data_IF_996144258245
#
_entry.id   IF_996144258245
#
_cell.length_a   1.000
_cell.length_b   1.000
_cell.length_c   1.000
_cell.angle_alpha   90.00
_cell.angle_beta   90.00
_cell.angle_gamma   90.00
#
_symmetry.space_group_name_H-M   'P 1'
#
loop_
_entity.id
_entity.type
_entity.pdbx_description
1 polymer ?
#
# COMPACT_ATOMS: atom_id res chain seq x y z
N UNK A 1 0.04 -1.27 5.60
CA UNK A 1 -1.00 0.19 5.31
C UNK A 1 -1.25 0.17 3.80
N UNK A 2 -0.32 0.13 3.05
CA UNK A 2 -0.72 0.38 1.27
C UNK A 2 -1.90 -0.55 0.87
N UNK A 3 -2.40 -1.99 1.62
CA UNK A 3 -3.57 -2.64 0.94
C UNK A 3 -4.92 -1.72 1.46
N UNK A 4 -4.39 -1.53 3.24
CA UNK A 4 -5.91 -0.78 3.24
C UNK A 4 -5.90 0.82 2.56
N UNK A 5 -4.88 1.28 2.32
CA UNK A 5 -5.76 2.43 1.57
C UNK A 5 -5.83 2.07 0.14
N UNK A 6 -5.56 1.58 -0.49
CA UNK A 6 -5.65 0.96 -1.82
C UNK A 6 -7.46 0.24 -1.71
N UNK A 7 -7.55 -0.84 -0.68
CA UNK A 7 -8.70 -1.51 -1.00
C UNK A 7 -9.18 -1.10 0.14
N UNK A 8 -9.70 -0.21 1.09
CA UNK A 8 -10.52 -0.01 2.25
C UNK A 8 -11.35 0.76 1.49
N UNK A 9 -12.96 0.17 2.42
CA UNK A 9 -13.89 1.21 2.08
C UNK A 9 -14.21 1.84 2.27
N UNK A 10 -13.78 2.77 3.14
CA UNK A 10 -13.32 4.09 3.71
C UNK A 10 -12.96 4.68 3.37
N UNK A 11 -12.68 6.07 3.49
CA UNK A 11 -11.26 7.06 2.76
C UNK A 11 -10.38 6.84 3.73
N UNK A 12 -8.90 6.67 3.16
CA UNK A 12 -8.14 6.61 4.46
C UNK A 12 -7.48 7.85 5.03
N UNK A 13 -7.42 7.78 6.28
CA UNK A 13 -6.65 9.10 6.45
C UNK A 13 -5.46 8.81 7.29
N UNK A 14 -4.21 9.50 6.56
CA UNK A 14 -3.21 9.15 6.90
C UNK A 14 -2.38 9.57 8.42
N UNK A 15 -1.83 8.80 9.31
CA UNK A 15 -0.88 9.88 10.35
C UNK A 15 0.17 9.72 9.93
N UNK A 16 0.61 10.76 9.26
CA UNK A 16 2.09 10.93 8.45
C UNK A 16 2.53 11.93 8.89
N UNK A 17 3.78 12.02 10.11
CA UNK A 17 4.35 13.39 10.88
C UNK A 17 5.36 13.22 10.04
N UNK A 18 6.68 12.46 9.01
CA UNK A 18 7.36 12.06 8.22
C UNK A 18 6.90 12.12 6.55
N UNK A 19 5.72 12.61 6.49
CA UNK A 19 5.54 12.47 4.70
C UNK A 19 5.32 11.47 3.87
N UNK A 20 5.92 10.22 4.50
CA UNK A 20 6.06 8.97 3.62
C UNK A 20 5.18 9.03 2.72
N UNK A 21 4.00 9.13 3.53
CA UNK A 21 2.30 8.39 2.89
C UNK A 21 1.98 9.63 1.89
N UNK A 22 2.45 10.83 2.13
CA UNK A 22 1.92 12.07 1.46
C UNK A 22 2.68 11.57 0.12
N UNK A 23 3.80 11.57 0.16
CA UNK A 23 5.03 10.91 -1.03
C UNK A 23 4.31 9.89 -2.05
N UNK A 24 3.55 9.16 -0.84
CA UNK A 24 3.37 7.72 -1.62
C UNK A 24 2.18 7.47 -2.16
N UNK A 25 1.36 8.74 -2.24
CA UNK A 25 0.10 9.15 -2.57
C UNK A 25 0.28 9.85 -4.19
N UNK A 26 0.57 10.80 -3.98
CA UNK A 26 1.79 11.20 -4.89
C UNK A 26 2.60 10.38 -6.07
N UNK A 27 3.36 9.79 -5.99
CA UNK A 27 3.80 8.87 -6.49
C UNK A 27 2.70 7.94 -7.13
N UNK A 28 2.22 7.40 -6.39
CA UNK A 28 0.71 6.33 -6.73
C UNK A 28 -0.21 6.98 -7.75
N UNK A 29 -0.78 7.70 -7.82
CA UNK A 29 -1.84 8.90 -8.62
C UNK A 29 -0.76 9.56 -9.68
N UNK A 30 0.18 9.93 -9.87
CA UNK A 30 0.88 10.50 -10.88
C UNK A 30 0.22 12.14 -10.73
N UNK A 31 -0.08 12.24 -12.15
CA UNK A 31 -0.13 13.92 -12.62
C UNK A 31 -1.30 14.19 -12.25
N UNK A 32 -2.42 13.30 -12.03
CA UNK A 32 -3.95 13.28 -12.00
C UNK A 32 -4.43 14.13 -10.74
N UNK A 33 -3.33 13.75 -9.14
CA UNK A 33 -3.76 13.73 -8.22
C UNK A 33 -3.68 15.35 -7.60
N UNK A 34 -4.93 15.70 -7.53
CA UNK A 34 -4.81 17.35 -6.56
C UNK A 34 -4.46 17.04 -5.02
N UNK A 35 -3.53 18.12 -4.64
CA UNK A 35 -3.20 17.41 -3.24
C UNK A 35 -3.59 19.39 -2.64
N UNK A 36 -4.08 19.77 -1.49
CA UNK A 36 -4.42 20.91 -1.41
C UNK A 36 -4.30 21.02 0.22
N UNK A 37 -4.69 21.92 1.07
CA UNK A 37 -4.77 21.76 2.38
C UNK A 37 -5.99 22.45 2.83
N UNK A 38 -6.38 21.88 3.68
CA UNK A 38 -7.50 22.46 4.36
C UNK A 38 -8.01 24.18 4.51
N UNK A 39 -6.39 24.62 5.53
CA UNK A 39 -6.68 25.78 5.31
C UNK A 39 -6.99 26.79 3.85
N UNK A 40 -6.08 26.18 3.02
CA UNK A 40 -6.40 26.86 1.40
C UNK A 40 -7.81 27.41 1.15
N UNK A 41 -7.95 28.91 0.90
CA UNK A 41 -8.91 29.05 0.53
C UNK A 41 -10.17 28.31 -0.26
N UNK A 42 -9.54 28.17 -1.71
CA UNK A 42 -10.48 27.39 -2.47
C UNK A 42 -10.13 25.66 -2.13
N UNK A 43 -10.15 25.53 -1.32
CA UNK A 43 -10.24 23.74 -1.24
C UNK A 43 -11.10 22.75 -1.87
N UNK A 44 -12.36 23.95 -0.94
CA UNK A 44 -13.86 23.72 -1.12
C UNK A 44 -13.98 23.10 -2.98
N UNK A 45 -13.60 24.51 -3.61
CA UNK A 45 -14.22 24.44 -5.07
C UNK A 45 -13.06 23.25 -5.74
N UNK A 46 -11.89 23.36 -5.31
CA UNK A 46 -11.00 22.28 -6.01
C UNK A 46 -11.42 20.64 -5.52
N UNK A 47 -11.98 20.41 -4.33
CA UNK A 47 -12.69 19.23 -4.06
C UNK A 47 -14.19 19.00 -4.81
N UNK A 48 -14.83 19.90 -4.93
CA UNK A 48 -16.31 19.87 -5.98
C UNK A 48 -15.80 19.30 -7.32
N UNK A 49 -14.45 20.29 -8.03
CA UNK A 49 -13.92 19.36 -9.22
C UNK A 49 -13.76 18.49 -9.14
N UNK A 50 -12.74 18.19 -8.59
CA UNK A 50 -12.57 16.45 -8.30
C UNK A 50 -13.91 15.60 -8.19
N UNK A 51 -14.51 15.91 -6.83
CA UNK A 51 -15.59 14.93 -7.50
C UNK A 51 -16.76 15.07 -8.91
N UNK A 52 -16.70 15.74 -9.77
CA UNK A 52 -17.41 16.07 -10.50
C UNK A 52 -16.67 15.11 -11.50
N UNK A 53 -15.05 15.60 -11.60
CA UNK A 53 -14.73 14.85 -12.78
C UNK A 53 -13.75 14.00 -12.43
N UNK A 54 -13.95 12.90 -11.04
CA UNK A 54 -13.45 11.75 -11.10
C UNK A 54 -11.46 11.64 -10.44
N UNK A 55 -11.47 12.97 -10.32
CA UNK A 55 -10.13 12.61 -10.21
C UNK A 55 -9.46 12.45 -8.68
N UNK A 56 -8.26 11.88 -8.49
CA UNK A 56 -7.71 11.60 -7.38
C UNK A 56 -7.34 13.14 -6.07
N UNK A 57 -8.09 12.88 -5.08
CA UNK A 57 -8.09 14.37 -4.45
C UNK A 57 -6.70 13.67 -2.82
N UNK A 58 -5.99 14.77 -2.56
CA UNK A 58 -5.30 14.93 -1.29
C UNK A 58 -5.88 15.65 -0.86
N UNK A 59 -6.15 15.92 0.20
CA UNK A 59 -6.30 16.81 1.48
C UNK A 59 -5.10 16.52 2.68
N UNK A 60 -4.64 17.30 2.38
CA UNK A 60 -2.91 17.47 3.39
C UNK A 60 -3.30 17.95 4.72
N UNK A 61 -2.03 17.76 5.64
CA UNK A 61 -2.37 18.67 6.87
C UNK A 61 -3.47 18.54 7.63
N UNK A 62 -4.40 18.10 7.61
CA UNK A 62 -5.25 17.93 8.63
C UNK A 62 -5.24 17.65 10.04
N UNK A 63 -5.98 19.06 10.59
CA UNK A 63 -6.18 18.74 11.99
C UNK A 63 -6.97 17.40 12.70
N UNK A 64 -7.80 18.08 13.69
CA UNK A 64 -8.06 16.58 14.40
C UNK A 64 -9.62 17.36 14.44
N UNK A 65 -9.98 18.41 14.30
CA UNK A 65 -11.24 19.31 13.13
C UNK A 65 -11.41 19.20 12.20
N UNK A 66 -11.92 18.51 11.58
CA UNK A 66 -12.63 17.96 10.23
C UNK A 66 -13.53 19.31 9.63
N UNK A 67 -13.51 20.06 8.50
CA UNK A 67 -14.28 21.02 7.94
C UNK A 67 -15.98 19.73 7.87
N UNK A 68 -16.77 20.66 8.62
CA UNK A 68 -18.36 19.79 8.31
C UNK A 68 -18.44 19.71 7.13
N UNK A 69 -18.52 20.50 5.98
CA UNK A 69 -18.63 19.66 4.87
C UNK A 69 -18.04 19.13 4.08
N UNK A 70 -17.11 18.70 4.40
CA UNK A 70 -16.51 17.23 4.25
C UNK A 70 -17.52 15.93 4.27
N UNK A 71 -18.45 16.15 5.65
CA UNK A 71 -19.29 15.25 6.18
C UNK A 71 -19.89 14.34 5.35
N UNK A 72 -20.61 14.55 4.16
CA UNK A 72 -21.15 13.41 3.35
C UNK A 72 -20.13 12.71 2.23
N UNK A 73 -18.64 13.29 2.08
CA UNK A 73 -17.94 13.15 1.16
C UNK A 73 -17.59 11.97 2.09
N UNK A 74 -16.80 12.07 3.69
CA UNK A 74 -16.34 11.22 4.34
C UNK A 74 -17.05 10.16 4.27
N UNK A 75 -18.01 10.00 4.73
CA UNK A 75 -19.69 8.97 4.73
C UNK A 75 -19.66 8.39 3.38
N UNK A 76 -19.03 9.03 2.32
CA UNK A 76 -19.97 8.45 0.71
C UNK A 76 -21.29 8.02 0.24
N UNK A 77 -21.67 9.78 1.18
CA UNK A 77 -23.35 9.75 1.58
C UNK A 77 -23.72 10.00 0.14
N UNK A 78 -23.45 9.07 -1.17
CA UNK A 78 -24.10 9.54 -2.38
C UNK A 78 -25.97 8.92 -2.78
N UNK A 79 -26.37 9.66 -3.45
CA UNK A 79 -28.11 8.81 -3.45
C UNK A 79 -28.08 9.13 -4.96
N UNK A 80 -29.10 8.45 -5.24
CA UNK A 80 -29.10 8.71 -7.07
C UNK A 80 -30.75 9.07 -7.27
N UNK A 81 -30.98 9.80 -8.03
CA UNK A 81 -31.94 10.95 -8.43
C UNK A 81 -31.61 10.76 -9.83
N UNK A 82 -32.61 9.70 -10.90
CA UNK A 82 -33.20 9.27 -11.74
C UNK A 82 -31.57 8.21 -12.57
N UNK A 83 -30.97 8.72 -13.72
CA UNK A 83 -29.71 7.59 -13.52
C UNK A 83 -28.84 8.45 -13.27
N UNK A 84 -28.46 9.66 -12.34
CA UNK A 84 -27.37 10.69 -11.99
C UNK A 84 -27.08 9.71 -10.44
N UNK A 85 -25.71 10.11 -10.27
CA UNK A 85 -25.10 9.59 -8.83
C UNK A 85 -25.16 11.05 -8.48
N UNK A 86 -25.53 11.40 -6.76
CA UNK A 86 -25.29 13.04 -6.62
C UNK A 86 -24.85 12.77 -5.40
N UNK A 87 -23.78 13.97 -4.67
CA UNK A 87 -23.49 13.99 -3.61
C UNK A 87 -23.38 15.84 -2.99
N UNK A 88 -24.07 16.26 -1.81
CA UNK A 88 -24.01 17.05 -1.05
C UNK A 88 -22.51 17.38 -0.72
N UNK A 89 -21.84 18.71 -0.91
CA UNK A 89 -20.81 19.06 -0.33
C UNK A 89 -21.11 20.42 0.04
N UNK A 90 -21.52 20.90 1.23
CA UNK A 90 -21.76 22.25 2.15
C UNK A 90 -23.16 22.33 1.77
N UNK A 91 -23.16 23.38 1.01
CA UNK A 91 -24.67 23.92 0.30
C UNK A 91 -25.03 23.57 -0.92
N UNK A 92 -23.64 22.85 -2.12
CA UNK A 92 -24.09 22.59 -3.37
C UNK A 92 -24.13 20.70 -3.67
N UNK A 93 -24.86 20.93 -4.49
CA UNK A 93 -25.48 19.17 -5.47
C UNK A 93 -24.94 19.09 -6.24
N UNK A 94 -23.79 17.75 -6.13
CA UNK A 94 -22.38 17.74 -7.09
C UNK A 94 -22.87 16.34 -7.92
N UNK A 95 -22.25 16.49 -9.08
CA UNK A 95 -22.63 14.72 -9.65
C UNK A 95 -21.59 13.97 -9.25
N UNK A 96 -21.60 13.00 -8.73
CA UNK A 96 -20.63 11.97 -8.21
C UNK A 96 -19.96 11.17 -9.32
N UNK A 97 -18.82 11.36 -9.60
CA UNK A 97 -17.66 10.23 -9.87
C UNK A 97 -17.78 9.00 -9.62
N UNK A 98 -17.96 7.56 -10.17
CA UNK A 98 -17.26 6.33 -9.24
C UNK A 98 -15.73 6.23 -9.61
N UNK A 99 -14.91 7.21 -10.17
CA UNK A 99 -13.25 7.09 -10.05
C UNK A 99 -12.86 8.23 -9.20
N UNK A 100 -13.90 8.76 -8.60
CA UNK A 100 -13.04 9.53 -7.94
C UNK A 100 -12.63 8.79 -6.64
N UNK A 101 -11.25 9.37 -6.00
CA UNK A 101 -10.25 8.66 -4.90
C UNK A 101 -10.38 10.15 -3.89
N UNK A 102 -10.13 9.68 -2.57
CA UNK A 102 -10.41 10.86 -1.41
C UNK A 102 -9.22 10.35 -0.39
N UNK A 103 -7.84 10.81 -0.53
CA UNK A 103 -7.13 10.56 0.39
C UNK A 103 -6.77 11.82 1.94
N UNK A 104 -6.44 11.70 2.76
CA UNK A 104 -6.32 12.70 4.09
C UNK A 104 -4.96 12.15 4.23
N UNK A 105 -3.94 12.96 4.93
CA UNK A 105 -2.66 12.92 5.76
C UNK A 105 -2.70 13.97 6.66
N UNK A 106 -2.31 13.50 7.79
CA UNK A 106 -2.01 14.23 9.18
C UNK A 106 -0.39 14.57 9.57
N UNK A 107 0.24 15.28 9.48
CA UNK A 107 1.59 15.80 10.41
C UNK A 107 1.34 15.68 12.02
N UNK A 108 0.59 15.32 12.53
CA UNK A 108 0.27 14.87 13.80
C UNK A 108 0.58 13.62 14.30
N UNK A 109 1.77 13.32 15.44
CA UNK A 109 2.23 11.74 15.50
C UNK A 109 0.94 11.59 16.44
N UNK A 110 0.16 11.83 16.78
CA UNK A 110 -0.64 11.48 18.09
C UNK A 110 -1.78 12.21 18.27
N UNK A 111 -2.90 12.45 17.39
CA UNK A 111 -4.03 13.14 17.12
C UNK A 111 -4.49 12.33 17.92
N UNK A 112 -6.22 12.91 18.60
CA UNK A 112 -7.10 12.75 19.13
C UNK A 112 -8.32 12.79 18.45
N UNK A 113 -8.38 11.38 17.11
CA UNK A 113 -9.46 11.85 16.64
C UNK A 113 -10.97 11.63 17.63
N UNK A 114 -11.83 12.21 17.49
CA UNK A 114 -13.42 11.70 18.06
C UNK A 114 -13.78 10.32 17.30
N UNK A 115 -14.36 9.59 18.42
CA UNK A 115 -15.27 8.56 17.74
C UNK A 115 -15.96 8.57 16.37
N UNK A 116 -16.69 9.67 16.64
CA UNK A 116 -17.44 10.65 15.39
C UNK A 116 -16.31 10.49 13.98
N UNK A 117 -15.08 10.71 13.73
CA UNK A 117 -14.29 10.48 12.93
C UNK A 117 -13.52 9.66 12.32
N UNK A 118 -13.43 8.61 13.56
CA UNK A 118 -12.91 7.40 13.14
C UNK A 118 -14.10 6.13 12.96
N UNK A 119 -15.18 6.79 12.81
CA UNK A 119 -16.00 5.95 12.36
C UNK A 119 -15.85 6.15 10.76
N UNK A 120 -16.09 6.99 10.85
CA UNK A 120 -16.09 7.62 9.17
C UNK A 120 -15.40 7.37 8.29
N UNK A 121 -14.02 7.50 8.87
CA UNK A 121 -12.91 7.13 8.19
C UNK A 121 -11.83 6.14 7.99
N UNK A 122 -11.03 5.63 7.49
CA UNK A 122 -10.33 4.58 8.02
C UNK A 122 -8.77 4.74 8.85
N UNK A 123 -8.58 5.30 9.76
CA UNK A 123 -6.94 5.53 10.21
C UNK A 123 -6.06 4.76 9.79
N UNK A 124 -4.61 5.21 9.09
CA UNK A 124 -3.78 4.60 9.13
C UNK A 124 -2.34 5.05 10.06
N UNK A 125 -1.86 4.07 10.53
CA UNK A 125 -0.97 4.81 11.29
C UNK A 125 0.41 4.77 10.22
N UNK A 126 0.71 5.75 9.52
CA UNK A 126 2.02 5.96 9.00
C UNK A 126 3.48 6.52 9.64
N UNK A 127 3.39 6.54 10.98
CA UNK A 127 4.66 6.84 11.36
C UNK A 127 5.33 5.65 11.77
N UNK A 128 6.62 6.08 11.02
CA UNK A 128 7.74 5.39 11.22
C UNK A 128 8.05 4.45 12.70
N UNK A 129 8.07 4.14 13.47
CA UNK A 129 8.76 2.86 14.43
C UNK A 129 10.00 3.23 14.56
N UNK A 130 10.45 3.43 15.74
CA UNK A 130 12.13 3.29 15.95
C UNK A 130 12.85 2.36 15.15
N UNK A 131 12.59 1.23 14.96
CA UNK A 131 12.91 0.05 14.62
C UNK A 131 13.19 0.06 13.27
N UNK A 132 11.80 0.63 12.28
CA UNK A 132 11.89 0.95 11.34
C UNK A 132 12.57 1.70 10.79
N UNK A 133 13.31 3.58 11.52
CA UNK A 133 14.10 4.46 10.99
C UNK A 133 15.24 4.04 11.27
N UNK A 134 15.54 3.10 12.64
CA UNK A 134 16.83 2.49 12.50
C UNK A 134 17.38 1.34 11.51
N UNK A 135 16.20 0.46 10.89
CA UNK A 135 16.81 -0.13 10.19
C UNK A 135 16.97 0.39 8.21
N UNK A 136 16.51 1.77 7.79
CA UNK A 136 16.43 2.90 7.23
C UNK A 136 17.78 3.27 7.22
N UNK A 137 18.01 3.99 8.52
CA UNK A 137 19.37 4.46 8.62
C UNK A 137 20.67 3.70 8.11
N UNK A 138 19.89 2.28 8.66
CA UNK A 138 21.42 1.45 8.56
C UNK A 138 21.18 0.91 6.88
N UNK A 139 20.32 0.55 6.61
CA UNK A 139 20.39 0.57 5.43
C UNK A 139 21.32 2.02 4.49
N UNK A 140 21.21 3.20 4.81
CA UNK A 140 21.77 4.23 4.21
C UNK A 140 23.04 3.89 4.19
N UNK A 141 23.88 3.86 5.65
CA UNK A 141 24.70 3.70 6.01
C UNK A 141 25.52 2.40 5.16
N UNK A 142 24.79 1.74 5.23
CA UNK A 142 25.83 0.12 4.59
C UNK A 142 25.71 0.45 2.85
N UNK A 143 25.07 0.94 2.70
CA UNK A 143 25.38 1.42 1.40
C UNK A 143 26.20 2.47 0.80
N UNK A 144 26.32 3.32 1.49
CA UNK A 144 27.69 4.42 1.58
C UNK A 144 28.93 3.55 1.99
N UNK A 145 29.09 2.69 2.61
CA UNK A 145 30.35 1.93 3.47
C UNK A 145 30.53 0.52 2.95
N UNK A 146 29.51 0.08 2.50
CA UNK A 146 29.57 -1.13 1.71
C UNK A 146 28.81 -1.73 0.39
N UNK A 147 28.32 -0.45 -0.68
CA UNK A 147 27.75 -0.69 -1.79
C UNK A 147 27.23 -2.25 -2.07
N UNK A 148 28.22 -2.93 -2.21
CA UNK A 148 28.14 -4.82 -2.19
C UNK A 148 26.69 -5.39 -1.76
N UNK A 149 26.89 -4.93 -0.55
CA UNK A 149 26.64 -6.05 0.89
C UNK A 149 25.10 -5.56 0.48
N UNK A 150 25.07 -4.17 0.39
CA UNK A 150 23.43 -3.62 0.03
C UNK A 150 22.82 -3.78 -0.92
N UNK A 151 23.32 -4.30 -2.19
CA UNK A 151 23.04 -4.59 -3.23
C UNK A 151 22.87 -6.08 -3.39
N UNK A 152 23.92 -7.15 -2.70
CA UNK A 152 23.27 -8.15 -2.61
C UNK A 152 22.09 -8.85 -1.89
N UNK A 153 21.58 -7.76 -0.67
CA UNK A 153 20.58 -8.04 0.05
C UNK A 153 19.26 -7.30 -0.68
N UNK A 154 19.17 -6.34 -1.97
CA UNK A 154 18.31 -6.03 -2.50
C UNK A 154 17.66 -7.17 -3.77
N UNK A 155 18.93 -7.65 -4.69
CA UNK A 155 18.87 -8.63 -5.24
C UNK A 155 18.34 -10.15 -4.60
N UNK A 156 18.78 -10.21 -3.42
CA UNK A 156 18.03 -11.42 -2.63
C UNK A 156 16.57 -11.21 -2.22
N UNK A 157 16.14 -10.17 -2.02
CA UNK A 157 14.62 -9.85 -1.83
C UNK A 157 13.95 -9.68 -2.83
N UNK A 158 14.23 -9.12 -4.39
CA UNK A 158 13.40 -9.64 -5.31
C UNK A 158 13.85 -10.86 -5.77
N UNK A 159 14.51 -11.57 -5.26
CA UNK A 159 14.63 -13.26 -5.56
C UNK A 159 13.60 -14.16 -4.75
N UNK A 160 13.38 -13.57 -3.59
CA UNK A 160 12.97 -14.11 -2.77
C UNK A 160 11.51 -13.86 -2.96
N UNK A 161 11.04 -12.77 -3.32
CA UNK A 161 9.34 -12.24 -3.62
C UNK A 161 9.42 -12.85 -4.96
N UNK A 162 10.18 -12.98 -5.91
CA UNK A 162 9.92 -13.57 -6.94
C UNK A 162 9.99 -15.53 -7.05
N UNK A 163 10.02 -16.04 -6.22
CA UNK A 163 10.17 -17.03 -5.69
C UNK A 163 8.85 -17.71 -5.03
N UNK A 164 8.64 -16.83 -4.06
CA UNK A 164 7.57 -16.98 -3.27
C UNK A 164 5.86 -16.50 -4.34
N UNK A 165 6.07 -15.57 -5.45
CA UNK A 165 5.23 -15.49 -6.39
C UNK A 165 5.13 -16.90 -7.01
N UNK A 166 6.17 -17.60 -7.58
CA UNK A 166 6.46 -18.76 -8.55
C UNK A 166 5.59 -19.90 -7.96
N UNK A 167 5.43 -19.75 -6.50
CA UNK A 167 5.12 -20.95 -5.79
C UNK A 167 3.22 -21.06 -5.88
N UNK A 168 3.27 -19.93 -5.82
CA UNK A 168 1.65 -19.90 -5.75
C UNK A 168 1.26 -19.59 -7.34
N UNK A 169 1.91 -19.23 -8.05
CA UNK A 169 1.31 -19.42 -9.48
C UNK A 169 1.59 -20.62 -9.93
N UNK A 170 2.16 -21.79 -9.35
CA UNK A 170 2.21 -23.25 -9.58
C UNK A 170 1.53 -24.16 -8.71
N UNK A 171 0.93 -22.99 -7.70
CA UNK A 171 -0.66 -23.74 -6.92
C UNK A 171 -1.74 -23.50 -7.27
N UNK A 172 -1.81 -22.40 -8.13
CA UNK A 172 -3.44 -21.86 -8.79
C UNK A 172 -3.07 -22.84 -9.96
N UNK A 173 -1.75 -22.94 -10.94
CA UNK A 173 -2.12 -24.27 -12.07
C UNK A 173 -2.75 -25.38 -11.62
N UNK A 174 -1.68 -26.00 -10.43
CA UNK A 174 -2.46 -27.55 -10.02
C UNK A 174 -3.89 -27.56 -9.94
N UNK A 175 -4.14 -26.86 -9.35
CA UNK A 175 -5.87 -26.38 -8.75
C UNK A 175 -6.34 -25.43 -10.14
N UNK A 176 -6.35 -25.36 -10.76
CA UNK A 176 -6.77 -25.08 -12.72
C UNK A 176 -6.84 -26.28 -12.77
N UNK A 177 -5.95 -27.37 -13.38
CA UNK A 177 -5.88 -28.21 -13.60
C UNK A 177 -6.68 -29.11 -13.63
N UNK A 178 -6.34 -29.53 -11.79
CA UNK A 178 -7.74 -30.48 -11.32
C UNK A 178 -8.77 -30.55 -11.20
N UNK A 179 -9.14 -29.07 -11.19
CA UNK A 179 -10.67 -28.12 -11.30
C UNK A 179 -11.48 -28.41 -12.83
N UNK A 180 -10.18 -28.78 -14.26
CA UNK A 180 -10.50 -28.93 -15.15
C UNK A 180 -10.40 -30.79 -15.73
N UNK A 181 -10.16 -31.34 -15.11
CA UNK A 181 -9.69 -32.49 -14.99
C UNK A 181 -11.43 -33.31 -15.30
N UNK A 182 -11.53 -33.86 -16.39
CA UNK A 182 -12.87 -34.78 -16.40
C UNK A 182 -12.78 -36.14 -16.85
N UNK A 183 -12.83 -37.46 -15.83
CA UNK A 183 -12.51 -38.61 -15.99
C UNK A 183 -11.34 -39.02 -14.89
N UNK A 184 -10.84 -40.04 -14.97
CA UNK A 184 -9.60 -40.50 -14.36
C UNK A 184 -8.46 -39.62 -14.60
N UNK A 185 -8.55 -39.23 -13.46
CA UNK A 185 -6.78 -38.31 -13.23
C UNK A 185 -5.76 -39.29 -13.72
N UNK A 186 -5.53 -40.34 -13.82
CA UNK A 186 -4.28 -41.17 -14.16
C UNK A 186 -4.47 -41.71 -15.92
N UNK A 187 -5.60 -41.30 -16.28
CA UNK A 187 -5.76 -41.43 -18.32
C UNK A 187 -4.91 -40.10 -18.46
N UNK A 188 -5.01 -38.97 -18.17
CA UNK A 188 -5.04 -37.57 -18.22
C UNK A 188 -2.98 -37.45 -18.81
N UNK A 189 -2.37 -38.01 -19.17
CA UNK A 189 -1.17 -38.32 -19.46
C UNK A 189 -0.29 -36.96 -19.49
N UNK A 190 -1.12 -36.15 -19.78
CA UNK A 190 -0.35 -34.32 -19.68
C UNK A 190 -0.42 -33.77 -18.51
N UNK A 191 -1.88 -34.05 -17.99
CA UNK A 191 -1.90 -33.68 -16.56
C UNK A 191 -0.58 -34.14 -15.23
N UNK A 192 -0.52 -35.70 -15.53
CA UNK A 192 0.38 -36.24 -14.69
C UNK A 192 1.83 -35.08 -14.93
N UNK A 193 2.30 -35.14 -15.99
CA UNK A 193 3.40 -34.54 -16.65
C UNK A 193 3.33 -32.93 -16.06
N UNK A 194 2.30 -32.37 -16.54
CA UNK A 194 2.33 -31.12 -15.82
C UNK A 194 2.82 -31.23 -14.52
N UNK A 195 1.97 -31.94 -13.68
CA UNK A 195 1.78 -31.84 -11.80
C UNK A 195 3.07 -32.61 -11.74
N UNK A 196 4.17 -33.47 -12.25
CA UNK A 196 5.31 -33.86 -11.86
C UNK A 196 6.40 -32.58 -12.45
N UNK A 197 6.33 -31.59 -13.41
CA UNK A 197 7.14 -30.52 -13.69
C UNK A 197 6.96 -29.32 -12.44
N UNK A 198 5.68 -29.24 -12.29
CA UNK A 198 5.41 -28.40 -11.09
C UNK A 198 5.87 -29.22 -10.11
N UNK A 199 5.27 -30.20 -9.70
CA UNK A 199 6.11 -30.63 -8.01
C UNK A 199 7.74 -30.07 -8.32
N UNK A 200 8.38 -30.75 -9.14
CA UNK A 200 9.54 -30.67 -9.13
C UNK A 200 10.12 -28.92 -9.34
N UNK A 201 9.62 -28.37 -10.18
CA UNK A 201 10.46 -26.87 -9.78
C UNK A 201 9.48 -26.42 -8.46
N UNK A 202 8.70 -26.94 -7.62
CA UNK A 202 8.29 -25.98 -6.63
C UNK A 202 9.37 -26.88 -5.28
N UNK A 203 9.72 -27.61 -5.88
CA UNK A 203 10.71 -28.73 -4.45
C UNK A 203 12.33 -27.43 -4.98
N UNK A 204 12.52 -27.19 -6.29
CA UNK A 204 13.60 -26.65 -6.27
C UNK A 204 13.70 -25.39 -5.92
N UNK A 205 12.59 -24.75 -6.15
CA UNK A 205 12.03 -22.94 -5.93
C UNK A 205 11.74 -23.13 -4.15
N UNK A 206 11.40 -24.12 -3.42
CA UNK A 206 11.60 -24.20 -2.10
C UNK A 206 12.88 -24.33 -1.69
N UNK A 207 13.90 -25.14 -2.06
CA UNK A 207 15.54 -25.39 -1.94
C UNK A 207 16.31 -24.16 -1.89
N UNK A 208 16.24 -23.54 -2.82
CA UNK A 208 16.26 -22.14 -3.39
C UNK A 208 15.81 -21.00 -2.38
N UNK A 209 14.66 -21.09 -1.95
CA UNK A 209 14.41 -19.87 -0.77
C UNK A 209 14.40 -20.57 0.64
N UNK A 210 14.98 -21.65 1.00
CA UNK A 210 15.47 -22.40 2.52
C UNK A 210 16.80 -21.22 2.22
N UNK A 211 17.86 -21.42 1.34
CA UNK A 211 19.35 -21.27 0.72
C UNK A 211 19.47 -19.79 1.37
N UNK A 212 18.25 -19.21 0.38
CA UNK A 212 18.05 -17.22 0.66
C UNK A 212 17.65 -16.78 1.64
N UNK A 213 16.94 -17.49 2.73
CA UNK A 213 16.65 -17.24 4.07
C UNK A 213 18.00 -17.71 4.88
N UNK A 214 18.80 -18.76 4.85
CA UNK A 214 20.35 -18.70 5.35
C UNK A 214 21.11 -17.21 4.84
N UNK A 215 21.02 -17.13 3.90
CA UNK A 215 21.89 -16.20 3.27
C UNK A 215 21.23 -14.79 3.88
N UNK A 216 20.27 -14.50 3.82
CA UNK A 216 19.59 -13.52 4.76
C UNK A 216 19.97 -12.59 5.83
N UNK A 217 19.92 -14.30 6.49
CA UNK A 217 20.49 -14.01 8.07
C UNK A 217 21.71 -13.82 8.23
N UNK A 218 22.60 -14.41 7.45
CA UNK A 218 24.30 -13.90 7.40
C UNK A 218 24.27 -12.54 6.76
N UNK A 219 23.85 -11.83 6.29
CA UNK A 219 23.70 -10.71 5.25
C UNK A 219 23.48 -9.42 6.57
N UNK A 220 21.82 -10.04 7.39
CA UNK A 220 21.99 -9.31 8.06
C UNK A 220 22.67 -9.58 9.04
N UNK A 221 23.35 -10.54 9.58
CA UNK A 221 24.32 -10.21 10.90
C UNK A 221 25.79 -9.37 10.09
N UNK A 222 26.10 -9.05 8.99
CA UNK A 222 26.79 -8.48 8.52
C UNK A 222 26.39 -6.92 8.32
N UNK A 223 25.60 -6.92 8.30
CA UNK A 223 24.78 -5.10 8.41
C UNK A 223 24.75 -4.50 9.92
N UNK A 224 24.53 -5.51 10.94
CA UNK A 224 24.38 -5.75 11.79
C UNK A 224 25.92 -5.09 12.67
N UNK A 225 27.47 -5.33 11.95
CA UNK A 225 28.29 -4.49 12.31
C UNK A 225 28.41 -3.23 11.96
N UNK A 226 27.31 -2.52 11.01
CA UNK A 226 27.39 -1.16 10.63
C UNK A 226 26.11 -0.49 11.70
N UNK A 227 25.43 -1.08 12.17
CA UNK A 227 24.81 -0.32 13.87
C UNK A 227 25.09 0.74 14.44
N UNK A 228 26.16 0.65 15.04
CA UNK A 228 26.99 1.35 15.93
C UNK A 228 27.41 2.83 15.19
N UNK A 229 27.74 2.91 13.97
CA UNK A 229 28.20 3.79 12.90
C UNK A 229 26.62 4.40 13.08
N UNK A 230 25.85 3.61 12.48
CA UNK A 230 24.15 4.77 11.89
C UNK A 230 23.79 5.22 13.44
N UNK A 231 24.19 4.56 14.41
CA UNK A 231 23.33 5.16 15.81
C UNK A 231 23.64 6.54 16.55
N UNK A 232 25.11 6.91 15.55
CA UNK A 232 26.30 8.41 15.91
C UNK A 232 25.35 9.13 14.95
N UNK A 233 24.90 8.77 13.59
CA UNK A 233 24.40 9.82 12.21
C UNK A 233 23.21 9.87 12.79
N UNK A 234 22.55 9.28 13.71
CA UNK A 234 20.91 9.76 13.99
C UNK A 234 20.82 10.92 15.04
#
# INVERSE_FOLDING_TARGET
NGVVVTRGRRWPLMIDPQGQANKWVKQMEGDELKATDQNAKDFLRELENAIKFGMPYLLQDVEEELDPALEPVLQKAVYKVGNRLLIRLGDQELDYSHDFRFYLTTKMANPHYTPEVSTKVTVVNFSVKEEGLEAQLLGIVVKAEEPKLEKQKNELVVSVAAGKRKLVELEDEILRLLSNAKGSLLDDEELVNTLQVSKTTSEEVTTSLKVAEETEIKIDAAREGYRAVSARSA
#
